data_IF_307976626827
#
_entry.id   IF_307976626827
#
_cell.length_a   1.000
_cell.length_b   1.000
_cell.length_c   1.000
_cell.angle_alpha   90.00
_cell.angle_beta   90.00
_cell.angle_gamma   90.00
#
_symmetry.space_group_name_H-M   'P 1'
#
loop_
_entity.id
_entity.type
_entity.pdbx_description
1 polymer ?
#
# COMPACT_ATOMS: atom_id res chain seq x y z
N UNK A 1 23.38 -2.61 4.35
CA UNK A 1 21.80 -2.07 5.03
C UNK A 1 20.70 -2.62 4.59
N UNK A 2 20.20 -3.43 5.91
CA UNK A 2 18.97 -4.26 5.66
C UNK A 2 18.01 -3.14 5.87
N UNK A 3 17.21 -2.87 4.03
CA UNK A 3 15.77 -1.93 4.60
C UNK A 3 14.56 -3.07 5.28
N UNK A 4 14.10 -2.24 6.24
CA UNK A 4 12.65 -3.19 6.71
C UNK A 4 11.76 -3.61 5.79
N UNK A 5 11.29 -4.67 5.82
CA UNK A 5 10.13 -5.02 4.77
C UNK A 5 9.15 -4.30 4.66
N UNK A 6 8.88 -3.09 6.16
CA UNK A 6 7.72 -2.36 5.99
C UNK A 6 7.81 -1.45 5.49
N UNK A 7 9.39 -0.77 5.19
CA UNK A 7 9.66 0.37 5.33
C UNK A 7 9.90 0.18 3.41
N UNK A 8 10.27 -0.95 2.71
CA UNK A 8 10.16 -0.92 1.61
C UNK A 8 8.96 -1.17 0.79
N UNK A 9 7.69 -1.82 1.43
CA UNK A 9 6.30 -2.30 1.05
C UNK A 9 5.84 -0.80 0.97
N UNK A 10 6.00 0.09 1.94
CA UNK A 10 5.58 1.54 2.10
C UNK A 10 5.82 2.14 0.58
N UNK A 11 7.13 2.29 0.37
CA UNK A 11 7.51 2.44 -0.66
C UNK A 11 7.22 2.64 -2.36
N UNK A 12 6.70 0.75 -2.62
CA UNK A 12 6.55 0.12 -3.82
C UNK A 12 5.06 0.72 -3.95
N UNK A 13 4.44 0.84 -2.56
CA UNK A 13 3.49 0.98 -2.69
C UNK A 13 2.98 2.61 -3.12
N UNK A 14 3.64 3.73 -2.45
CA UNK A 14 3.84 5.17 -2.82
C UNK A 14 4.05 5.71 -4.55
N UNK A 15 4.78 4.56 -4.98
CA UNK A 15 5.48 4.45 -6.28
C UNK A 15 4.13 3.87 -7.25
N UNK A 16 2.95 3.41 -6.84
CA UNK A 16 2.15 3.25 -7.83
C UNK A 16 2.29 1.26 -8.02
N UNK A 17 2.87 0.66 -7.65
CA UNK A 17 3.45 -1.15 -7.82
C UNK A 17 1.78 -1.52 -7.36
N UNK A 18 1.83 -2.54 -8.62
CA UNK A 18 0.00 -3.19 -8.43
C UNK A 18 0.47 -3.77 -7.05
N UNK A 19 -0.44 -3.98 -6.15
CA UNK A 19 -1.02 -4.82 -5.12
C UNK A 19 -0.78 -6.05 -5.32
N UNK A 20 -1.38 -6.79 -6.49
CA UNK A 20 -0.77 -8.35 -6.50
C UNK A 20 0.59 -8.77 -6.85
N UNK A 21 1.45 -7.36 -7.22
CA UNK A 21 2.93 -7.77 -7.32
C UNK A 21 3.38 -7.61 -6.06
N UNK A 22 3.03 -6.87 -5.11
CA UNK A 22 4.01 -6.39 -3.47
C UNK A 22 3.09 -7.75 -3.04
N UNK A 23 2.10 -8.47 -3.43
CA UNK A 23 1.60 -9.76 -2.44
C UNK A 23 2.43 -10.89 -3.00
N UNK A 24 3.18 -10.85 -3.70
CA UNK A 24 3.61 -12.21 -4.59
C UNK A 24 5.07 -12.15 -4.09
N UNK A 25 5.47 -10.60 -3.91
CA UNK A 25 7.03 -10.81 -2.95
C UNK A 25 6.81 -10.78 -1.72
N UNK A 26 6.05 -10.40 -1.13
CA UNK A 26 6.04 -10.68 0.27
C UNK A 26 5.20 -12.36 0.78
N UNK A 27 4.90 -13.19 -0.27
CA UNK A 27 4.05 -14.37 -0.23
C UNK A 27 2.77 -14.93 0.32
N UNK A 28 2.60 -13.18 0.55
CA UNK A 28 1.04 -13.97 1.08
C UNK A 28 0.21 -15.08 0.09
N UNK A 29 -1.04 -15.44 0.86
CA UNK A 29 -1.56 -16.37 0.02
C UNK A 29 -2.98 -16.06 -0.49
N UNK A 30 -2.93 -14.64 -0.04
CA UNK A 30 -4.68 -14.08 -0.49
C UNK A 30 -4.28 -12.33 -0.58
N UNK A 31 -5.12 -11.69 -1.18
CA UNK A 31 -4.55 -10.00 -1.33
C UNK A 31 -5.33 -9.46 -0.28
N UNK A 32 -6.43 -10.10 0.35
CA UNK A 32 -7.22 -9.34 1.60
C UNK A 32 -5.80 -9.07 2.46
N UNK A 33 -5.01 -10.14 2.51
CA UNK A 33 -3.94 -10.21 3.57
C UNK A 33 -3.29 -9.15 3.38
N UNK A 34 -2.64 -8.80 2.05
CA UNK A 34 -1.99 -7.68 1.43
C UNK A 34 -2.44 -6.77 1.66
N UNK A 35 -3.48 -6.25 1.24
CA UNK A 35 -4.32 -4.94 1.48
C UNK A 35 -4.39 -4.69 2.69
N UNK A 36 -4.92 -5.60 3.61
CA UNK A 36 -5.02 -5.30 5.31
C UNK A 36 -3.65 -4.83 6.15
N UNK A 37 -2.56 -5.64 5.59
CA UNK A 37 -1.11 -4.78 5.98
C UNK A 37 -0.63 -3.52 5.48
N UNK A 38 -0.84 -3.63 3.75
CA UNK A 38 -0.99 -2.27 3.50
C UNK A 38 -1.40 -0.70 4.09
N UNK A 39 -2.75 -1.59 4.61
CA UNK A 39 -3.68 -0.66 5.02
C UNK A 39 -2.89 -0.03 6.75
N UNK A 40 -2.53 -1.01 6.78
CA UNK A 40 -1.96 -0.51 8.60
C UNK A 40 -0.60 -0.29 8.78
N UNK A 41 -0.25 -0.20 7.46
CA UNK A 41 1.21 0.75 7.08
C UNK A 41 1.19 2.11 6.87
N UNK A 42 -0.04 2.51 6.60
CA UNK A 42 -0.54 4.11 6.22
C UNK A 42 -1.71 4.14 6.26
N UNK A 43 -2.52 4.42 7.42
CA UNK A 43 -3.95 4.72 7.85
C UNK A 43 -4.15 6.05 7.15
N UNK A 44 -3.12 7.45 6.78
CA UNK A 44 -3.33 8.30 6.86
C UNK A 44 -3.65 8.24 4.93
N UNK A 45 -3.10 7.28 4.45
CA UNK A 45 -3.22 7.51 3.17
C UNK A 45 -4.77 7.78 2.40
N UNK A 46 -5.65 7.27 3.02
CA UNK A 46 -6.95 6.73 2.66
C UNK A 46 -7.78 8.36 2.86
N UNK A 47 -7.37 9.50 3.88
CA UNK A 47 -7.76 10.60 4.60
C UNK A 47 -7.31 11.37 3.37
N UNK A 48 -5.64 11.32 3.09
CA UNK A 48 -5.36 11.88 1.80
C UNK A 48 -6.36 11.83 0.37
N UNK A 49 -6.13 10.67 -0.06
CA UNK A 49 -7.00 9.99 -1.38
C UNK A 49 -8.32 10.69 -1.41
N UNK A 50 -8.89 10.56 -0.47
CA UNK A 50 -10.39 11.09 -0.36
C UNK A 50 -10.59 12.53 -0.37
N UNK A 51 -9.51 13.19 0.63
CA UNK A 51 -9.37 14.73 0.28
C UNK A 51 -8.93 15.40 -0.70
N UNK A 52 -8.04 14.93 -1.49
CA UNK A 52 -7.46 15.24 -2.95
C UNK A 52 -8.75 14.98 -4.10
N UNK A 53 -9.80 14.28 -3.58
CA UNK A 53 -10.84 14.23 -4.74
C UNK A 53 -11.65 15.53 -4.97
N UNK A 54 -11.27 16.55 -6.09
CA UNK A 54 -12.19 17.38 -7.07
C UNK A 54 -13.96 16.96 -7.11
N UNK A 55 -14.57 17.52 -6.98
CA UNK A 55 -15.80 17.09 -7.50
C UNK A 55 -15.91 18.48 -8.41
N UNK A 56 -16.07 17.85 -9.28
CA UNK A 56 -16.46 18.72 -10.73
C UNK A 56 -18.16 18.91 -10.56
N UNK A 57 -18.51 19.82 -10.06
CA UNK A 57 -20.13 20.08 -9.71
C UNK A 57 -20.84 20.28 -11.37
#
# INVERSE_FOLDING_TARGET
MVRCVHAHVAELRAEGVDVAIIQRQLGHASLATTIRYLDHLRPAAVIEAMTARTWEG
#
